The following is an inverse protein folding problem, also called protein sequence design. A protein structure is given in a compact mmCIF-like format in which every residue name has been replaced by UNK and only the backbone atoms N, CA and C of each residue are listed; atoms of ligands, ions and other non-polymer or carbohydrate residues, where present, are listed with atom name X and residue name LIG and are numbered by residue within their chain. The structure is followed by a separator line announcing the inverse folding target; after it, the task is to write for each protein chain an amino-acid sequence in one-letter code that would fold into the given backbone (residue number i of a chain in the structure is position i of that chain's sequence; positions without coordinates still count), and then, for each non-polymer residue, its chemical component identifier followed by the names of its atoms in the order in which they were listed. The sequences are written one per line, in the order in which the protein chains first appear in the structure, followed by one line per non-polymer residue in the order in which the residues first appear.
data_IF_115607197619
#
_entry.id   IF_115607197619
#
_cell.length_a   1.000
_cell.length_b   1.000
_cell.length_c   1.000
_cell.angle_alpha   90.00
_cell.angle_beta   90.00
_cell.angle_gamma   90.00
#
_symmetry.space_group_name_H-M   'P 1'
#
loop_
_entity.id
_entity.type
_entity.pdbx_description
1 polymer ?
#
# COMPACT_ATOMS: atom_id res chain seq x y z
N UNK A 1 101.72 -7.76 14.26
CA UNK A 1 100.99 -7.41 15.54
C UNK A 1 100.15 -8.48 15.69
N UNK A 2 99.61 -9.25 16.54
CA UNK A 2 98.54 -10.33 16.77
C UNK A 2 97.66 -11.13 15.80
N UNK A 3 98.13 -12.77 15.68
CA UNK A 3 97.72 -13.75 16.84
C UNK A 3 95.98 -13.65 16.94
N UNK A 4 94.87 -14.13 17.01
CA UNK A 4 94.56 -15.33 17.14
C UNK A 4 93.04 -15.70 16.35
N UNK A 5 93.14 -16.83 16.51
CA UNK A 5 92.32 -17.92 15.64
C UNK A 5 90.98 -18.46 16.78
N UNK A 6 89.73 -18.58 16.13
CA UNK A 6 88.77 -19.46 16.59
C UNK A 6 87.58 -18.69 15.82
N UNK A 7 86.85 -19.89 15.02
CA UNK A 7 86.16 -21.35 15.11
C UNK A 7 84.84 -21.46 15.45
N UNK A 8 83.76 -21.90 14.73
CA UNK A 8 82.47 -22.08 15.02
C UNK A 8 81.54 -20.92 14.81
N UNK A 9 80.52 -20.55 13.94
CA UNK A 9 79.22 -21.81 13.98
C UNK A 9 78.59 -21.56 13.01
N UNK A 10 78.06 -22.61 12.05
CA UNK A 10 76.97 -22.82 10.89
C UNK A 10 75.66 -22.92 11.77
N UNK A 11 74.14 -23.11 11.40
CA UNK A 11 73.78 -22.36 9.97
C UNK A 11 72.46 -21.75 10.70
N UNK A 12 71.65 -20.32 10.11
CA UNK A 12 69.82 -21.10 9.40
C UNK A 12 69.58 -19.87 8.82
N UNK A 13 68.29 -19.97 7.76
CA UNK A 13 67.74 -18.25 7.19
C UNK A 13 67.06 -18.71 6.24
N UNK A 14 66.09 -19.84 5.33
CA UNK A 14 65.60 -19.94 4.56
C UNK A 14 64.80 -18.56 4.43
N UNK A 15 64.53 -18.51 3.03
CA UNK A 15 62.99 -18.01 2.31
C UNK A 15 63.11 -16.32 1.51
N UNK A 16 62.91 -17.00 0.39
CA UNK A 16 62.61 -15.70 -1.10
C UNK A 16 61.28 -15.98 -2.11
N UNK A 17 60.33 -17.09 -1.55
CA UNK A 17 59.56 -17.70 -2.68
C UNK A 17 58.37 -17.85 -2.04
N UNK A 18 57.89 -17.16 -1.03
CA UNK A 18 56.41 -17.21 -0.75
C UNK A 18 55.41 -15.73 -1.42
N UNK A 19 55.60 -15.10 -1.75
CA UNK A 19 54.76 -13.77 -1.36
C UNK A 19 53.92 -13.66 -2.89
N UNK A 20 54.21 -14.09 -3.78
CA UNK A 20 53.54 -13.68 -4.92
C UNK A 20 52.21 -14.69 -5.07
N UNK A 21 52.21 -15.60 -4.23
CA UNK A 21 50.87 -16.73 -4.65
C UNK A 21 49.71 -16.53 -3.75
N UNK A 22 49.98 -15.82 -2.55
CA UNK A 22 48.95 -15.55 -1.26
C UNK A 22 47.84 -14.19 -1.65
N UNK A 23 48.43 -13.70 -2.49
CA UNK A 23 47.67 -12.19 -2.83
C UNK A 23 46.76 -12.83 -4.23
N UNK A 24 46.78 -13.62 -4.84
CA UNK A 24 46.09 -14.33 -6.06
C UNK A 24 44.59 -15.39 -5.67
N UNK A 25 44.73 -16.06 -4.45
CA UNK A 25 44.62 -16.68 -3.82
C UNK A 25 43.20 -16.45 -3.45
N UNK A 26 43.48 -14.94 -2.52
CA UNK A 26 42.60 -13.91 -1.88
C UNK A 26 41.36 -12.99 -2.66
N UNK A 27 42.08 -12.71 -3.81
CA UNK A 27 40.97 -12.44 -5.07
C UNK A 27 40.12 -12.77 -5.16
N UNK A 28 40.17 -14.52 -5.82
CA UNK A 28 39.31 -15.18 -6.17
C UNK A 28 38.58 -15.49 -4.98
N UNK A 29 38.65 -15.69 -4.06
CA UNK A 29 37.70 -15.72 -2.95
C UNK A 29 36.11 -14.73 -3.21
N UNK A 30 36.90 -13.66 -2.99
CA UNK A 30 36.28 -12.66 -2.66
C UNK A 30 35.33 -12.17 -3.74
N UNK A 31 35.29 -12.54 -4.97
CA UNK A 31 34.99 -13.12 -6.39
C UNK A 31 33.83 -14.04 -6.28
N UNK A 32 34.52 -15.40 -5.72
CA UNK A 32 33.31 -16.48 -5.44
C UNK A 32 32.25 -16.18 -4.49
N UNK A 33 32.65 -14.96 -3.30
CA UNK A 33 31.88 -14.60 -2.32
C UNK A 33 30.80 -13.87 -3.33
N UNK A 34 31.22 -12.91 -4.01
CA UNK A 34 30.28 -11.67 -4.35
C UNK A 34 29.17 -12.39 -5.74
N UNK A 35 29.64 -13.25 -6.04
CA UNK A 35 28.96 -14.28 -7.36
C UNK A 35 27.66 -15.01 -6.46
N UNK A 36 28.41 -15.33 -5.38
CA UNK A 36 27.37 -16.58 -4.55
C UNK A 36 26.19 -15.27 -3.86
N UNK A 37 26.36 -13.64 -3.18
CA UNK A 37 25.87 -13.11 -2.74
C UNK A 37 24.52 -12.58 -3.41
N UNK A 38 25.17 -12.51 -5.02
CA UNK A 38 24.38 -11.54 -6.40
C UNK A 38 23.52 -13.01 -7.04
N UNK A 39 23.37 -14.11 -6.78
CA UNK A 39 22.48 -15.58 -7.02
C UNK A 39 22.08 -15.99 -6.05
N UNK A 40 22.14 -15.54 -5.05
CA UNK A 40 21.26 -16.06 -3.71
C UNK A 40 19.95 -14.83 -3.79
N UNK A 41 20.68 -13.31 -4.35
CA UNK A 41 20.05 -11.99 -4.43
C UNK A 41 19.06 -12.47 -5.47
N UNK A 42 19.35 -13.28 -6.55
CA UNK A 42 18.28 -13.19 -7.98
C UNK A 42 17.54 -14.62 -7.80
N UNK A 43 17.94 -15.35 -6.83
CA UNK A 43 16.95 -17.37 -6.87
C UNK A 43 16.22 -16.33 -5.99
N UNK A 44 16.08 -15.98 -4.85
CA UNK A 44 15.07 -15.76 -4.14
C UNK A 44 13.51 -15.11 -4.13
N UNK A 45 13.62 -14.56 -5.33
CA UNK A 45 11.84 -14.09 -5.79
C UNK A 45 11.38 -14.73 -6.83
N UNK A 46 11.28 -16.08 -7.02
CA UNK A 46 10.22 -16.66 -7.32
C UNK A 46 9.71 -17.85 -6.67
N UNK A 47 8.56 -18.20 -6.96
CA UNK A 47 7.73 -19.11 -5.92
C UNK A 47 7.18 -19.34 -4.65
N UNK A 48 6.36 -17.89 -4.24
CA UNK A 48 5.61 -18.08 -3.41
C UNK A 48 4.52 -17.68 -3.87
N UNK A 49 3.63 -18.30 -5.15
CA UNK A 49 2.37 -18.83 -5.07
C UNK A 49 1.78 -19.41 -4.52
N UNK A 50 1.16 -19.34 -3.21
CA UNK A 50 0.57 -20.28 -2.66
C UNK A 50 -0.65 -21.10 -3.50
N UNK A 51 -1.16 -21.82 -4.23
CA UNK A 51 -1.91 -22.31 -4.52
C UNK A 51 -3.34 -22.10 -3.32
N UNK A 52 -4.28 -21.79 -3.37
CA UNK A 52 -5.23 -21.68 -2.87
C UNK A 52 -5.63 -23.18 -2.08
N UNK A 53 -5.46 -23.32 -0.60
CA UNK A 53 -5.98 -24.89 -0.27
C UNK A 53 -7.34 -25.06 -0.51
N UNK A 54 -7.92 -25.68 -1.16
CA UNK A 54 -9.55 -26.02 -1.56
C UNK A 54 -10.07 -26.43 -0.32
N UNK A 55 -9.53 -26.99 0.92
CA UNK A 55 -10.28 -27.32 2.01
C UNK A 55 -10.01 -26.44 3.27
N UNK A 56 -10.01 -25.18 3.32
CA UNK A 56 -10.48 -24.22 4.14
C UNK A 56 -11.78 -24.08 4.10
N UNK A 57 -12.73 -25.24 4.53
CA UNK A 57 -13.81 -24.88 4.43
C UNK A 57 -14.71 -23.48 5.78
N UNK A 58 -14.66 -22.67 5.22
CA UNK A 58 -15.50 -21.45 5.81
C UNK A 58 -16.02 -20.44 4.67
N UNK A 59 -17.16 -20.24 4.21
CA UNK A 59 -17.99 -20.16 3.27
C UNK A 59 -17.68 -18.50 2.90
N UNK A 60 -16.80 -18.81 1.99
CA UNK A 60 -16.52 -17.43 1.14
C UNK A 60 -18.10 -16.95 0.68
N UNK A 61 -19.20 -16.08 0.94
CA UNK A 61 -20.13 -15.72 0.30
C UNK A 61 -19.58 -14.63 -1.39
N UNK A 62 -20.14 -15.38 -2.13
CA UNK A 62 -19.25 -15.36 -3.92
C UNK A 62 -20.69 -13.54 -3.65
N UNK A 63 -19.62 -12.60 -3.68
CA UNK A 63 -20.58 -11.15 -3.61
C UNK A 63 -19.05 -10.87 -3.36
N UNK A 64 -18.30 -9.68 -4.61
CA UNK A 64 -17.38 -9.02 -4.70
C UNK A 64 -17.54 -7.85 -3.90
N UNK A 65 -17.21 -7.76 -2.76
CA UNK A 65 -17.31 -6.34 -2.02
C UNK A 65 -18.81 -6.47 -1.29
N UNK A 66 -18.66 -6.62 0.37
CA UNK A 66 -17.96 -6.21 1.21
C UNK A 66 -17.32 -7.61 2.05
N UNK A 67 -16.40 -7.58 3.12
CA UNK A 67 -16.36 -7.48 4.62
C UNK A 67 -15.24 -6.51 4.84
N UNK A 68 -15.15 -5.68 5.76
CA UNK A 68 -14.35 -5.89 6.99
C UNK A 68 -15.01 -5.86 8.58
N UNK A 69 -14.90 -6.94 8.85
CA UNK A 69 -15.11 -7.07 10.39
C UNK A 69 -15.75 -6.40 11.07
N UNK A 70 -16.97 -6.30 11.62
CA UNK A 70 -17.96 -5.69 13.23
C UNK A 70 -18.76 -6.95 13.41
N UNK A 71 -18.58 -7.11 14.57
CA UNK A 71 -19.71 -8.52 14.71
C UNK A 71 -21.03 -7.83 15.58
N UNK A 72 -21.68 -7.27 15.08
CA UNK A 72 -23.07 -6.97 14.38
C UNK A 72 -24.02 -8.03 14.28
N UNK A 73 -25.06 -8.27 14.92
CA UNK A 73 -26.21 -9.30 14.13
C UNK A 73 -26.79 -8.46 13.77
N UNK A 74 -26.87 -7.63 12.87
CA UNK A 74 -27.94 -6.95 12.09
C UNK A 74 -27.88 -7.67 10.52
N UNK A 75 -28.98 -7.06 9.88
CA UNK A 75 -29.52 -7.62 8.52
C UNK A 75 -28.25 -7.52 7.58
N UNK A 76 -27.95 -8.68 7.01
CA UNK A 76 -26.82 -8.64 5.64
C UNK A 76 -27.53 -6.85 4.96
N UNK A 77 -26.15 -6.33 4.78
CA UNK A 77 -26.37 -4.83 4.11
C UNK A 77 -26.06 -5.20 3.03
N UNK A 78 -27.19 -4.98 2.20
CA UNK A 78 -26.66 -4.98 0.54
C UNK A 78 -25.42 -4.90 -0.03
N UNK A 79 -24.40 -5.04 -0.71
CA UNK A 79 -23.33 -4.71 -1.08
C UNK A 79 -22.84 -4.29 -2.48
N UNK A 80 -22.77 -3.89 -3.14
CA UNK A 80 -22.25 -3.80 -4.52
C UNK A 80 -20.54 -3.87 -5.08
N UNK A 81 -20.15 -4.10 -6.44
CA UNK A 81 -18.92 -4.78 -6.54
C UNK A 81 -17.81 -3.09 -6.45
N UNK A 82 -16.62 -3.82 -6.11
CA UNK A 82 -15.57 -2.99 -5.92
C UNK A 82 -15.53 -1.76 -7.75
N UNK A 83 -15.14 -0.82 -7.32
CA UNK A 83 -14.80 0.37 -8.42
C UNK A 83 -13.97 -0.29 -9.41
N UNK A 84 -13.05 -1.08 -8.97
CA UNK A 84 -11.70 -1.37 -9.76
C UNK A 84 -11.76 -2.31 -10.52
N UNK A 85 -13.47 -3.20 -10.03
CA UNK A 85 -13.60 -4.93 -11.02
C UNK A 85 -14.63 -4.19 -12.21
N UNK A 86 -14.83 -2.39 -12.62
CA UNK A 86 -16.03 -2.07 -13.25
C UNK A 86 -14.85 -2.16 -14.68
N UNK A 87 -15.18 -3.03 -15.55
CA UNK A 87 -14.58 -3.39 -16.84
C UNK A 87 -14.33 -1.62 -17.88
N UNK A 88 -15.01 -1.09 -18.06
CA UNK A 88 -15.19 0.29 -18.41
C UNK A 88 -13.92 1.38 -18.16
N UNK A 89 -13.38 1.21 -17.49
CA UNK A 89 -12.16 2.08 -16.58
C UNK A 89 -11.29 1.83 -17.38
N UNK A 90 -10.57 2.76 -17.63
CA UNK A 90 -9.24 3.43 -17.83
C UNK A 90 -8.24 2.50 -16.91
N UNK A 91 -7.18 1.63 -17.57
CA UNK A 91 -6.31 0.89 -16.95
C UNK A 91 -5.25 1.93 -16.06
N UNK A 92 -5.46 1.44 -14.86
CA UNK A 92 -4.10 2.37 -13.96
C UNK A 92 -3.05 1.73 -14.16
N UNK A 93 -1.87 2.01 -13.72
CA UNK A 93 -0.07 1.71 -13.73
C UNK A 93 0.15 1.99 -11.98
N UNK A 94 0.91 1.20 -11.59
CA UNK A 94 0.96 1.17 -9.87
C UNK A 94 2.16 2.67 -10.23
N UNK A 95 2.46 3.35 -10.76
CA UNK A 95 3.46 4.26 -10.62
C UNK A 95 2.27 5.70 -10.67
N UNK A 96 1.16 5.54 -11.40
CA UNK A 96 0.00 6.42 -10.98
C UNK A 96 -0.47 6.34 -9.83
N UNK A 97 -0.64 5.01 -9.24
CA UNK A 97 -1.56 4.85 -8.08
C UNK A 97 -0.53 5.38 -6.68
N UNK A 98 0.83 5.18 -6.70
CA UNK A 98 2.03 5.59 -5.77
C UNK A 98 2.06 7.01 -5.85
N UNK A 99 1.81 8.03 -6.94
CA UNK A 99 2.00 9.60 -7.38
C UNK A 99 0.86 9.91 -6.84
N UNK A 100 -0.46 9.54 -6.39
CA UNK A 100 -1.50 10.11 -5.81
C UNK A 100 -2.07 9.57 -4.60
N UNK A 101 -1.16 8.50 -3.91
CA UNK A 101 -1.72 8.07 -2.62
C UNK A 101 -1.31 9.30 -1.78
N UNK A 102 -0.40 10.17 -1.52
CA UNK A 102 -0.94 10.84 -0.16
C UNK A 102 -1.92 12.33 -0.75
N UNK A 103 -2.05 12.47 -1.46
CA UNK A 103 -3.20 12.86 -2.42
C UNK A 103 -4.55 12.17 -1.93
N UNK A 104 -4.79 11.08 -1.79
CA UNK A 104 -5.99 10.31 -1.80
C UNK A 104 -6.49 10.18 -0.36
N UNK A 105 -5.55 10.34 0.82
CA UNK A 105 -5.41 9.91 2.25
C UNK A 105 -6.06 11.54 2.79
N UNK A 106 -5.61 12.67 1.81
CA UNK A 106 -6.39 13.96 2.00
C UNK A 106 -8.08 14.10 1.41
N UNK A 107 -7.71 13.22 1.14
CA UNK A 107 -9.48 13.01 -0.08
C UNK A 107 -10.43 12.36 1.17
N UNK A 108 -9.91 11.18 1.78
CA UNK A 108 -10.58 10.18 2.56
C UNK A 108 -10.37 11.08 3.81
N UNK A 109 -9.43 11.96 4.37
CA UNK A 109 -10.09 12.18 5.39
C UNK A 109 -10.62 13.87 5.28
N UNK A 110 -11.04 14.25 3.88
CA UNK A 110 -12.09 15.51 3.79
C UNK A 110 -12.94 14.76 3.69
N UNK A 111 -13.80 13.35 3.39
CA UNK A 111 -14.91 12.61 3.15
C UNK A 111 -15.38 12.48 4.41
N UNK A 112 -14.13 11.56 5.10
CA UNK A 112 -14.73 11.04 6.56
C UNK A 112 -15.18 11.65 7.66
N UNK A 113 -14.31 12.78 7.55
CA UNK A 113 -14.68 13.77 8.92
C UNK A 113 -15.90 14.83 9.14
N UNK A 114 -16.30 14.99 7.59
CA UNK A 114 -17.70 15.77 7.24
C UNK A 114 -16.92 17.20 7.53
N UNK A 115 -15.39 17.31 7.34
CA UNK A 115 -14.95 18.27 8.00
C UNK A 115 -14.89 18.93 9.17
N UNK A 116 -15.04 18.22 10.49
CA UNK A 116 -14.76 18.31 11.61
C UNK A 116 -13.50 17.88 11.86
N UNK A 117 -12.75 17.48 11.68
CA UNK A 117 -11.20 17.38 12.20
C UNK A 117 -10.05 16.85 10.64
N UNK A 118 -9.85 17.81 10.13
CA UNK A 118 -9.00 17.55 9.02
C UNK A 118 -7.59 16.99 8.92
N UNK A 119 -7.05 17.47 10.41
CA UNK A 119 -5.55 17.31 10.90
C UNK A 119 -6.23 16.76 12.48
N UNK A 120 -5.24 15.67 13.10
CA UNK A 120 -5.11 15.03 14.44
C UNK A 120 -4.63 15.87 15.05
N UNK A 121 -3.83 17.27 15.21
CA UNK A 121 -3.66 17.73 15.70
C UNK A 121 -4.52 18.97 16.22
N UNK A 122 -5.28 18.69 15.91
CA UNK A 122 -6.27 19.98 16.37
C UNK A 122 -7.05 19.50 17.77
N UNK A 123 -7.28 20.36 18.54
CA UNK A 123 -7.79 19.96 20.02
C UNK A 123 -9.29 19.38 19.94
N UNK A 124 -9.74 20.02 18.90
CA UNK A 124 -11.46 19.86 18.65
C UNK A 124 -11.41 18.41 18.48
N UNK A 125 -10.78 18.03 17.98
CA UNK A 125 -10.30 16.18 17.43
C UNK A 125 -10.08 15.30 18.36
N UNK A 126 -9.56 16.15 19.67
CA UNK A 126 -9.39 14.89 20.79
C UNK A 126 -10.81 14.41 20.99
N UNK A 127 -11.87 14.85 20.51
CA UNK A 127 -13.84 14.24 21.04
C UNK A 127 -13.86 13.96 20.14
N UNK A 128 -13.81 12.80 19.16
CA UNK A 128 -14.74 12.52 17.88
C UNK A 128 -16.10 12.76 18.26
N UNK A 129 -17.13 13.17 17.58
CA UNK A 129 -18.45 12.59 18.14
C UNK A 129 -18.54 10.43 17.75
N UNK A 130 -19.23 10.43 18.40
CA UNK A 130 -19.82 8.82 18.33
C UNK A 130 -20.16 8.51 16.64
N UNK A 131 -19.65 7.79 16.11
CA UNK A 131 -20.09 7.37 14.89
C UNK A 131 -21.41 6.74 15.11
N UNK A 132 -22.21 7.63 13.65
CA UNK A 132 -23.52 7.00 13.34
C UNK A 132 -23.51 6.75 11.84
N UNK A 133 -24.95 6.23 11.47
CA UNK A 133 -25.53 5.98 9.92
C UNK A 133 -25.23 7.22 8.91
N UNK A 134 -24.57 6.91 8.14
CA UNK A 134 -24.49 8.77 7.36
C UNK A 134 -25.97 9.04 6.69
N UNK A 135 -25.74 10.23 6.91
CA UNK A 135 -27.06 10.86 6.74
C UNK A 135 -26.88 12.05 5.31
N UNK A 136 -27.84 12.62 5.03
CA UNK A 136 -27.71 13.79 4.12
C UNK A 136 -27.09 15.01 4.38
N UNK A 137 -27.28 15.43 5.61
CA UNK A 137 -25.98 16.23 6.56
C UNK A 137 -24.75 15.71 6.53
N UNK A 138 -24.55 14.67 6.62
CA UNK A 138 -22.94 14.51 6.27
C UNK A 138 -22.59 13.96 4.63
N UNK A 139 -23.04 13.59 4.26
CA UNK A 139 -22.91 13.86 2.40
C UNK A 139 -22.47 15.38 1.95
N UNK A 140 -23.55 16.35 2.23
CA UNK A 140 -23.24 17.91 2.11
C UNK A 140 -21.97 17.98 3.05
N UNK A 141 -21.24 17.73 4.13
CA UNK A 141 -20.54 18.33 4.62
C UNK A 141 -19.67 17.53 3.53
N UNK A 142 -19.43 16.29 4.02
CA UNK A 142 -18.25 15.43 2.60
C UNK A 142 -18.60 16.41 1.12
N UNK A 143 -19.05 16.95 0.64
CA UNK A 143 -19.06 17.52 -0.25
C UNK A 143 -18.62 19.16 -0.53
N UNK A 144 -18.76 19.70 0.75
CA UNK A 144 -18.43 21.04 1.10
C UNK A 144 -16.46 20.71 1.31
N UNK A 145 -16.28 20.05 2.21
CA UNK A 145 -14.75 19.71 2.17
C UNK A 145 -13.90 18.83 1.11
N UNK A 146 -14.78 18.15 0.48
CA UNK A 146 -13.73 17.74 -0.99
C UNK A 146 -14.01 18.99 -1.94
N UNK A 147 -14.66 19.31 -2.28
CA UNK A 147 -14.46 20.69 -2.45
C UNK A 147 -13.31 22.27 -2.43
N UNK A 148 -12.87 21.60 -1.34
CA UNK A 148 -11.49 22.40 -0.70
C UNK A 148 -10.03 21.61 -0.91
N UNK A 149 -10.16 20.48 -1.21
CA UNK A 149 -9.02 19.55 -1.49
C UNK A 149 -9.00 19.49 -3.07
N UNK A 150 -7.38 19.40 -3.65
CA UNK A 150 -6.72 19.61 -4.88
C UNK A 150 -7.54 18.82 -6.07
N UNK A 151 -8.79 18.17 -5.92
CA UNK A 151 -9.55 17.29 -6.61
C UNK A 151 -9.96 18.08 -7.53
N UNK A 152 -10.19 17.87 -9.00
CA UNK A 152 -10.08 19.00 -10.25
C UNK A 152 -12.01 18.15 -10.32
N UNK A 153 -12.32 17.34 -9.59
CA UNK A 153 -13.71 16.95 -9.64
C UNK A 153 -14.28 16.06 -8.72
N UNK A 154 -14.94 16.41 -7.50
CA UNK A 154 -15.33 15.53 -6.73
C UNK A 154 -16.93 15.35 -6.25
N UNK A 155 -17.67 14.04 -5.89
CA UNK A 155 -18.70 13.99 -5.79
C UNK A 155 -19.26 13.13 -4.65
N UNK A 156 -20.07 13.22 -3.59
CA UNK A 156 -20.69 12.31 -2.50
C UNK A 156 -21.97 12.31 -2.25
N UNK A 157 -22.26 11.19 -2.26
CA UNK A 157 -23.81 10.73 -2.12
C UNK A 157 -24.15 9.46 -1.10
N UNK A 158 -24.97 9.51 -0.57
CA UNK A 158 -25.68 7.92 -0.49
C UNK A 158 -25.60 6.78 -1.36
N UNK A 159 -24.63 5.71 -1.00
CA UNK A 159 -24.56 4.53 -1.94
C UNK A 159 -25.81 4.24 -2.27
N UNK A 160 -26.34 3.55 -3.64
CA UNK A 160 -27.47 2.99 -3.82
C UNK A 160 -26.90 1.63 -4.22
N UNK A 161 -28.09 0.60 -4.91
CA UNK A 161 -27.94 -0.75 -5.44
C UNK A 161 -27.04 -0.13 -6.53
N UNK A 162 -25.75 -1.28 -6.72
CA UNK A 162 -24.96 -1.57 -7.61
C UNK A 162 -23.85 -0.56 -7.26
N UNK A 163 -23.48 0.55 -6.73
CA UNK A 163 -22.48 1.12 -6.38
C UNK A 163 -21.79 0.50 -5.36
N UNK A 164 -20.28 0.51 -5.04
CA UNK A 164 -19.34 0.36 -4.86
C UNK A 164 -19.43 0.55 -3.08
N UNK A 165 -19.30 -0.53 -2.54
CA UNK A 165 -19.40 -0.48 -1.10
C UNK A 165 -21.13 -1.02 -0.18
N UNK A 166 -21.53 -0.73 0.63
CA UNK A 166 -22.92 -0.68 0.91
C UNK A 166 -23.66 0.26 0.71
N UNK A 167 -24.81 -0.66 0.70
CA UNK A 167 -26.10 0.75 0.26
C UNK A 167 -26.42 1.43 1.52
N UNK A 168 -26.63 2.93 1.09
CA UNK A 168 -26.97 3.73 2.07
C UNK A 168 -25.51 4.34 2.83
N UNK A 169 -24.39 3.59 2.63
CA UNK A 169 -23.27 4.24 3.08
C UNK A 169 -22.53 5.84 2.51
N UNK A 170 -21.90 6.30 2.76
CA UNK A 170 -21.45 7.68 2.22
C UNK A 170 -20.34 7.18 1.33
N UNK A 171 -20.83 7.35 0.14
CA UNK A 171 -19.60 6.97 -0.89
C UNK A 171 -19.53 8.47 -1.31
N UNK A 172 -18.25 8.54 -1.93
CA UNK A 172 -17.09 9.64 -2.23
C UNK A 172 -16.45 9.14 -3.07
N UNK A 173 -16.72 10.15 -4.84
CA UNK A 173 -15.13 9.86 -5.59
C UNK A 173 -14.83 11.56 -5.41
N UNK A 174 -13.53 11.47 -5.64
CA UNK A 174 -11.96 12.84 -6.23
C UNK A 174 -11.61 12.58 -7.63
N UNK A 175 -11.44 13.28 -8.64
CA UNK A 175 -11.06 12.73 -9.44
C UNK A 175 -9.54 13.88 -9.09
N UNK A 176 -8.21 12.82 -9.27
CA UNK A 176 -6.26 13.76 -9.07
C UNK A 176 -6.21 13.06 -10.80
N UNK A 177 -5.49 14.22 -11.33
CA UNK A 177 -5.21 13.87 -12.64
C UNK A 177 -6.29 13.01 -13.66
N UNK A 178 -5.75 12.27 -14.14
CA UNK A 178 -6.42 10.66 -14.70
C UNK A 178 -6.79 9.25 -13.93
N UNK A 179 -7.07 9.86 -12.55
CA UNK A 179 -7.45 8.97 -11.79
C UNK A 179 -8.14 9.19 -10.76
N UNK A 180 -9.28 8.72 -10.57
CA UNK A 180 -10.16 8.38 -9.40
C UNK A 180 -10.10 7.85 -8.06
N UNK A 181 -9.69 8.66 -7.02
CA UNK A 181 -10.67 8.58 -5.67
C UNK A 181 -11.58 7.88 -5.17
N UNK A 182 -12.06 6.28 -5.16
CA UNK A 182 -13.17 6.19 -4.71
C UNK A 182 -13.38 5.62 -3.37
N UNK A 183 -14.14 6.08 -2.47
CA UNK A 183 -13.98 5.13 -1.12
C UNK A 183 -15.44 5.18 -0.64
N UNK A 184 -15.91 4.60 0.54
CA UNK A 184 -16.83 4.46 1.09
C UNK A 184 -16.59 4.48 2.70
N UNK A 185 -17.67 5.07 3.54
CA UNK A 185 -17.88 4.46 4.82
C UNK A 185 -19.53 4.10 4.65
N UNK A 186 -19.28 3.25 6.20
CA UNK A 186 -20.23 2.80 6.61
C UNK A 186 -20.58 3.18 7.66
N UNK A 187 -19.93 4.22 8.27
CA UNK A 187 -20.50 4.66 9.44
C UNK A 187 -19.59 6.34 9.68
N UNK A 188 -19.39 7.47 9.65
CA UNK A 188 -18.96 8.82 10.10
C UNK A 188 -18.83 9.49 11.23
N UNK A 189 -18.17 9.81 12.02
CA UNK A 189 -16.79 10.08 11.15
C UNK A 189 -15.49 8.74 11.35
N UNK A 190 -15.96 7.69 11.97
CA UNK A 190 -14.83 6.64 12.01
C UNK A 190 -15.67 4.88 11.55
N UNK A 191 -16.18 5.29 10.52
CA UNK A 191 -16.36 3.50 10.24
C UNK A 191 -15.13 3.31 8.90
N UNK A 192 -15.39 1.56 9.21
CA UNK A 192 -15.00 0.61 7.91
C UNK A 192 -15.16 1.38 6.49
N UNK A 193 -13.72 1.32 6.01
CA UNK A 193 -13.48 2.13 5.03
C UNK A 193 -12.94 1.63 4.03
N UNK A 194 -13.75 1.18 2.59
CA UNK A 194 -12.51 0.91 1.93
C UNK A 194 -12.48 1.59 0.43
N UNK A 195 -11.22 1.81 -0.07
CA UNK A 195 -10.67 3.26 -0.69
C UNK A 195 -10.11 2.71 -1.72
N UNK A 196 -9.96 3.01 -3.10
CA UNK A 196 -9.69 2.49 -4.27
C UNK A 196 -8.99 3.72 -4.84
N UNK A 197 -7.95 3.51 -5.58
CA UNK A 197 -6.97 4.32 -6.95
C UNK A 197 -7.50 3.22 -8.15
N UNK A 198 -8.60 4.36 -8.93
CA UNK A 198 -8.99 3.65 -10.20
C UNK A 198 -9.20 4.42 -11.17
N UNK A 199 -9.01 4.00 -12.44
CA UNK A 199 -9.01 5.16 -13.51
C UNK A 199 -10.52 5.77 -13.73
N UNK A 200 -10.51 6.80 -15.26
CA UNK A 200 -11.73 6.96 -15.17
C UNK A 200 -12.76 6.24 -16.07
N UNK A 201 -13.99 6.31 -15.93
CA UNK A 201 -14.87 5.95 -16.55
C UNK A 201 -15.20 6.67 -18.07
N UNK A 202 -15.47 6.10 -19.78
CA UNK A 202 -15.42 6.55 -20.62
C UNK A 202 -15.82 7.71 -20.96
N UNK A 203 -16.87 7.97 -19.90
CA UNK A 203 -17.13 9.28 -19.94
C UNK A 203 -16.38 10.89 -19.51
N UNK A 204 -15.49 10.09 -18.50
CA UNK A 204 -13.88 11.27 -18.17
C UNK A 204 -14.67 11.55 -16.63
N UNK A 205 -15.83 10.62 -15.96
CA UNK A 205 -15.98 10.76 -14.45
C UNK A 205 -15.73 9.74 -13.83
N UNK A 206 -15.62 9.77 -12.13
CA UNK A 206 -15.26 9.11 -11.68
C UNK A 206 -16.37 7.62 -11.15
N UNK A 207 -17.47 8.51 -10.83
CA UNK A 207 -18.74 7.47 -10.21
C UNK A 207 -20.17 7.70 -11.33
N UNK A 208 -20.56 6.56 -12.06
CA UNK A 208 -22.20 6.80 -12.39
C UNK A 208 -22.37 7.75 -12.11
N UNK A 209 -23.52 8.62 -12.61
CA UNK A 209 -24.51 9.55 -11.83
C UNK A 209 -26.19 9.05 -11.35
#
# INVERSE_FOLDING_TARGET
MHVVRDDGELPAGQDGSGRRWLGRTRLVLVLCGAVVAVVAATAGVRWFVGEPDPAAGGKRSIGYGCPVFGSDPGPPKECGPPAALDPRRAPVTEGQRTAVRDRARAIRLAASHAGWCMTGAQPECARQPASHEPTQHDVDAARLWLSRTEASASTARLARPGDPGHVGGLLYAARLDDVCVIGHFEQVPSGVSGEEIVGLLPDGTCLPD
#
